data_IF_681598241967
#
_entry.id   IF_681598241967
#
_cell.length_a   1.000
_cell.length_b   1.000
_cell.length_c   1.000
_cell.angle_alpha   90.00
_cell.angle_beta   90.00
_cell.angle_gamma   90.00
#
_symmetry.space_group_name_H-M   'P 1'
#
loop_
_entity.id
_entity.type
_entity.pdbx_description
1 polymer ?
#
# COMPACT_ATOMS: atom_id res chain seq x y z
N UNK A 1 6.21 -3.65 7.62
CA UNK A 1 5.17 -2.77 7.08
C UNK A 1 3.83 -3.63 8.07
N UNK A 2 3.69 -2.82 8.88
CA UNK A 2 2.20 -3.32 10.05
C UNK A 2 0.84 -2.45 9.39
N UNK A 3 0.31 -3.43 9.18
CA UNK A 3 -0.99 -3.17 8.83
C UNK A 3 -2.08 -1.76 9.73
N UNK A 4 -2.63 -0.83 9.10
CA UNK A 4 -2.99 0.50 9.88
C UNK A 4 -2.11 1.06 11.13
N UNK A 5 -0.60 0.83 10.84
CA UNK A 5 0.22 1.64 11.35
C UNK A 5 0.37 3.02 10.37
N UNK A 6 0.76 3.90 10.69
CA UNK A 6 1.05 5.36 9.99
C UNK A 6 1.68 4.88 8.43
N UNK A 7 2.69 3.93 8.65
CA UNK A 7 2.82 3.77 7.12
C UNK A 7 2.18 3.29 6.19
N UNK A 8 1.02 2.38 6.78
CA UNK A 8 0.00 2.44 6.26
C UNK A 8 -0.92 2.97 5.38
N UNK A 9 -1.14 4.08 6.13
CA UNK A 9 -2.17 5.50 5.26
C UNK A 9 -1.36 6.08 4.52
N UNK A 10 0.14 6.46 5.03
CA UNK A 10 1.36 6.97 4.05
C UNK A 10 0.98 6.34 2.85
N UNK A 11 1.45 4.78 2.56
CA UNK A 11 1.67 4.75 1.72
C UNK A 11 -0.08 4.46 0.61
N UNK A 12 -1.10 4.17 1.10
CA UNK A 12 -2.81 4.39 0.72
C UNK A 12 -2.55 5.68 -0.16
N UNK A 13 -2.30 7.14 0.73
CA UNK A 13 -2.07 8.32 0.32
C UNK A 13 -1.23 8.52 -0.59
N UNK A 14 0.00 7.73 -0.93
CA UNK A 14 0.99 7.84 -2.10
C UNK A 14 0.26 7.02 -3.32
N UNK A 15 -0.40 5.87 -3.17
CA UNK A 15 -0.89 5.43 -3.97
C UNK A 15 -1.89 5.92 -4.32
N UNK A 16 -3.00 6.50 -3.69
CA UNK A 16 -4.18 7.52 -4.49
C UNK A 16 -3.55 8.53 -4.92
N UNK A 17 -2.50 9.14 -4.88
CA UNK A 17 -2.13 10.28 -5.60
C UNK A 17 -0.94 9.85 -7.22
N UNK A 18 -0.58 8.46 -7.00
CA UNK A 18 -0.40 8.20 -7.94
C UNK A 18 -1.18 7.55 -9.67
N UNK A 19 -2.27 6.84 -8.88
CA UNK A 19 -3.32 5.92 -9.51
C UNK A 19 -4.44 6.99 -9.68
N UNK A 20 -4.78 8.18 -9.47
CA UNK A 20 -6.05 8.78 -9.83
C UNK A 20 -6.82 8.76 -10.89
N UNK A 21 -6.31 8.05 -11.70
CA UNK A 21 -7.22 7.29 -12.68
C UNK A 21 -8.08 6.28 -12.50
N UNK A 22 -7.68 5.52 -11.05
CA UNK A 22 -8.06 4.47 -11.11
C UNK A 22 -10.13 4.54 -9.91
N UNK A 23 -10.41 3.65 -9.74
CA UNK A 23 -11.74 3.73 -9.36
C UNK A 23 -11.16 3.81 -7.33
N UNK A 24 -10.93 4.70 -6.87
CA UNK A 24 -10.02 4.64 -5.24
C UNK A 24 -11.21 5.01 -4.10
N UNK A 25 -12.16 4.27 -4.56
CA UNK A 25 -13.06 4.15 -3.36
C UNK A 25 -12.99 2.85 -2.49
N UNK A 26 -12.82 3.62 -1.01
CA UNK A 26 -12.23 2.36 -0.28
C UNK A 26 -13.65 1.68 0.99
N UNK A 27 -12.87 0.44 0.89
CA UNK A 27 -14.19 -0.62 2.05
C UNK A 27 -13.85 0.07 3.39
N UNK A 28 -14.68 -0.39 4.47
CA UNK A 28 -14.50 -0.52 5.78
C UNK A 28 -13.24 -1.11 6.27
N UNK A 29 -12.66 -0.44 6.92
CA UNK A 29 -11.35 -0.37 7.91
C UNK A 29 -10.83 -1.92 8.23
N UNK A 30 -12.05 -2.51 8.67
CA UNK A 30 -11.80 -3.50 9.00
C UNK A 30 -11.65 -4.91 7.95
N UNK A 31 -11.72 -4.55 7.05
CA UNK A 31 -11.47 -5.02 5.18
C UNK A 31 -10.44 -5.10 5.18
N UNK A 32 -9.31 -4.23 5.71
CA UNK A 32 -8.35 -3.44 4.94
C UNK A 32 -6.85 -4.61 5.58
N UNK A 33 -7.33 -5.02 6.64
CA UNK A 33 -6.81 -5.97 7.57
C UNK A 33 -6.32 -7.64 6.68
N UNK A 34 -7.43 -7.51 5.71
CA UNK A 34 -7.28 -8.80 4.99
C UNK A 34 -6.76 -8.42 3.64
N UNK A 35 -6.36 -7.32 3.14
CA UNK A 35 -5.85 -6.69 1.81
C UNK A 35 -6.56 -6.39 1.38
N UNK A 36 -7.84 -5.74 1.39
CA UNK A 36 -9.19 -5.61 1.08
C UNK A 36 -9.45 -3.94 1.54
N UNK A 37 -8.62 -3.10 0.48
CA UNK A 37 -8.93 -1.58 0.56
C UNK A 37 -9.56 -0.89 0.10
N UNK A 38 -9.58 -0.93 -1.30
CA UNK A 38 -10.57 -0.44 -2.16
C UNK A 38 -11.73 -1.41 -2.34
N UNK A 39 -13.12 -0.62 -3.28
CA UNK A 39 -14.05 -1.49 -3.58
C UNK A 39 -13.81 -2.22 -4.81
N UNK A 40 -12.33 -2.15 -5.58
CA UNK A 40 -12.38 -2.51 -6.70
C UNK A 40 -11.36 -3.70 -6.76
N UNK A 41 -11.49 -4.98 -6.97
CA UNK A 41 -10.18 -5.77 -6.80
C UNK A 41 -9.33 -6.02 -7.80
N UNK A 42 -9.50 -5.18 -9.26
CA UNK A 42 -8.48 -4.69 -9.65
C UNK A 42 -7.50 -3.63 -8.95
N UNK A 43 -8.03 -2.93 -8.73
CA UNK A 43 -7.08 -1.47 -7.53
C UNK A 43 -6.65 -2.19 -6.18
N UNK A 44 -6.79 -3.43 -5.85
CA UNK A 44 -6.54 -4.10 -4.57
C UNK A 44 -5.21 -5.30 -5.31
N UNK A 45 -5.69 -5.67 -6.57
CA UNK A 45 -4.01 -5.91 -7.08
C UNK A 45 -2.89 -5.02 -7.15
N UNK A 46 -3.47 -3.67 -7.86
CA UNK A 46 -2.01 -2.72 -7.74
C UNK A 46 -2.01 -2.34 -6.71
N UNK A 47 -2.53 -1.89 -5.66
CA UNK A 47 -2.15 -1.93 -4.75
C UNK A 47 -1.27 -2.84 -3.77
N UNK A 48 -1.73 -4.07 -3.62
CA UNK A 48 -0.47 -4.88 -3.23
C UNK A 48 0.86 -5.23 -3.84
N UNK A 49 0.56 -4.81 -5.31
CA UNK A 49 1.87 -4.83 -6.37
C UNK A 49 3.00 -3.35 -5.44
N UNK A 50 2.25 -2.50 -5.63
CA UNK A 50 2.76 -0.97 -4.78
C UNK A 50 3.63 -1.58 -3.14
N UNK A 51 2.61 -2.24 -2.31
CA UNK A 51 3.17 -2.20 -1.23
C UNK A 51 3.98 -3.64 -1.14
N UNK A 52 4.36 -4.00 -2.02
CA UNK A 52 5.71 -5.04 -2.28
C UNK A 52 6.83 -4.45 -2.78
N UNK A 53 6.31 -3.93 -3.76
CA UNK A 53 7.52 -2.86 -4.08
C UNK A 53 8.36 -2.26 -2.94
N UNK A 54 7.55 -1.25 -2.40
CA UNK A 54 7.77 -0.07 -1.28
C UNK A 54 8.71 -1.28 -0.29
N UNK A 55 8.05 -2.53 0.15
CA UNK A 55 8.98 -3.17 1.14
C UNK A 55 9.83 -3.95 0.70
N UNK A 56 10.43 -3.77 -0.72
CA UNK A 56 11.75 -4.25 -1.10
C UNK A 56 12.71 -3.45 -1.32
N UNK A 57 11.92 -2.38 -2.10
CA UNK A 57 13.50 -0.84 -1.94
C UNK A 57 13.57 -0.69 0.04
N UNK A 58 12.62 -0.57 1.10
CA UNK A 58 13.21 -0.54 2.50
C UNK A 58 13.99 -1.18 2.81
N UNK A 59 13.83 -2.63 2.18
CA UNK A 59 14.48 -3.99 2.65
C UNK A 59 16.23 -3.64 1.78
N UNK A 60 15.80 -2.91 0.45
CA UNK A 60 17.47 -2.27 0.45
C UNK A 60 18.03 -1.55 0.84
N UNK A 61 17.38 -0.53 0.93
CA UNK A 61 17.64 0.75 1.67
C UNK A 61 18.82 0.49 3.26
N UNK A 62 17.79 -0.21 3.80
CA UNK A 62 18.25 -1.16 5.35
C UNK A 62 19.72 -1.44 4.90
N UNK A 63 20.35 -2.04 4.45
CA UNK A 63 21.05 -2.87 4.02
C UNK A 63 22.16 -2.01 3.52
N UNK A 64 22.06 -1.33 2.77
CA UNK A 64 23.21 0.16 1.99
C UNK A 64 23.28 0.67 3.50
N UNK A 65 22.51 1.23 4.41
CA UNK A 65 22.57 1.92 6.02
C UNK A 65 22.63 0.97 6.85
N UNK A 66 23.45 -0.28 6.75
CA UNK A 66 24.44 -1.34 7.63
C UNK A 66 25.63 -1.37 7.23
N UNK A 67 26.22 -1.28 5.81
CA UNK A 67 27.35 -1.00 5.46
C UNK A 67 28.44 0.01 6.47
#
# INVERSE_FOLDING_TARGET
MQLKSQEHYELIANFDRAFKGCRLDKEPKDLWLKGIVYQDGHVNALFDAFRKGYALHKSIANLETAQ
#
